data_IF_930100315750
#
_entry.id   IF_930100315750
#
_cell.length_a   1.000
_cell.length_b   1.000
_cell.length_c   1.000
_cell.angle_alpha   90.00
_cell.angle_beta   90.00
_cell.angle_gamma   90.00
#
_symmetry.space_group_name_H-M   'P 1'
#
loop_
_entity.id
_entity.type
_entity.pdbx_description
1 polymer ?
#
# COMPACT_ATOMS: atom_id res chain seq x y z
N UNK A 1 19.40 -7.41 11.74
CA UNK A 1 18.33 -6.38 12.93
C UNK A 1 17.31 -7.01 12.02
N UNK A 2 16.08 -7.56 12.59
CA UNK A 2 15.01 -8.36 11.58
C UNK A 2 13.81 -7.19 11.78
N UNK A 3 13.88 -7.09 10.37
CA UNK A 3 12.51 -6.15 9.90
C UNK A 3 11.28 -6.89 9.61
N UNK A 4 10.26 -7.07 9.78
CA UNK A 4 9.13 -7.21 9.50
C UNK A 4 8.23 -6.21 8.64
N UNK A 5 7.52 -6.63 7.79
CA UNK A 5 7.21 -5.30 6.41
C UNK A 5 5.71 -6.46 6.22
N UNK A 6 4.39 -5.48 6.05
CA UNK A 6 3.38 -5.96 5.20
C UNK A 6 3.73 -6.88 3.84
N UNK A 7 3.69 -7.80 3.72
CA UNK A 7 3.66 -8.37 2.01
C UNK A 7 2.64 -8.48 1.71
N UNK A 8 1.96 -7.77 0.53
CA UNK A 8 1.16 -8.15 -0.40
C UNK A 8 1.09 -8.81 -1.42
N UNK A 9 0.49 -10.39 -1.68
CA UNK A 9 0.61 -11.49 -2.52
C UNK A 9 -0.65 -11.36 -3.31
N UNK A 10 -0.91 -11.21 -4.38
CA UNK A 10 -1.69 -11.38 -5.23
C UNK A 10 -1.23 -12.77 -6.45
N UNK A 11 -2.25 -14.06 -6.61
CA UNK A 11 -2.36 -14.75 -7.69
C UNK A 11 -2.12 -13.51 -8.92
N UNK A 12 -1.30 -14.11 -9.76
CA UNK A 12 -2.17 -13.97 -11.45
C UNK A 12 -1.95 -15.22 -12.04
N UNK A 13 -2.84 -14.71 -13.11
CA UNK A 13 -3.41 -15.84 -14.27
C UNK A 13 -1.96 -17.15 -14.67
N UNK A 14 -2.54 -18.41 -14.57
CA UNK A 14 -1.65 -19.13 -14.74
C UNK A 14 -0.94 -19.91 -13.35
N UNK A 15 0.20 -19.98 -13.62
CA UNK A 15 1.45 -20.02 -12.11
C UNK A 15 2.45 -19.06 -11.72
N UNK A 16 2.05 -17.89 -11.81
CA UNK A 16 2.66 -16.37 -12.01
C UNK A 16 1.69 -15.99 -10.21
N UNK A 17 2.33 -14.92 -9.62
CA UNK A 17 2.47 -14.64 -8.06
C UNK A 17 3.28 -13.12 -8.39
N UNK A 18 1.59 -12.17 -8.10
CA UNK A 18 2.91 -11.06 -7.95
C UNK A 18 3.21 -10.78 -6.74
N UNK A 19 3.75 -9.91 -5.58
CA UNK A 19 3.99 -9.42 -4.61
C UNK A 19 4.86 -8.23 -4.62
N UNK A 20 4.55 -7.35 -3.56
CA UNK A 20 5.07 -6.07 -2.89
C UNK A 20 4.67 -5.66 -1.67
N UNK A 21 5.85 -4.66 -1.40
CA UNK A 21 5.89 -3.93 -0.01
C UNK A 21 5.03 -2.76 -0.14
N UNK A 22 3.54 -2.38 0.72
CA UNK A 22 3.06 -1.35 0.59
C UNK A 22 3.31 -0.07 1.29
N UNK A 23 4.55 -0.32 2.06
CA UNK A 23 5.10 0.64 2.80
C UNK A 23 5.97 1.56 2.13
N UNK A 24 6.49 1.44 0.92
CA UNK A 24 7.59 1.93 0.43
C UNK A 24 7.00 2.88 -1.12
N UNK A 25 7.39 3.78 -1.03
CA UNK A 25 7.31 4.94 -2.63
C UNK A 25 9.05 5.15 -2.95
N UNK A 26 9.39 4.87 -4.36
CA UNK A 26 8.89 4.17 -5.26
C UNK A 26 7.89 2.44 -4.33
N UNK A 27 7.18 1.95 -5.25
CA UNK A 27 7.08 0.85 -4.64
C UNK A 27 8.00 -0.82 -5.22
N UNK A 28 8.68 -1.32 -3.95
CA UNK A 28 9.37 -2.09 -3.95
C UNK A 28 7.80 -3.59 -4.78
N UNK A 29 8.18 -4.15 -6.27
CA UNK A 29 7.09 -5.40 -5.93
C UNK A 29 7.95 -6.40 -7.19
N UNK A 30 7.44 -7.68 -7.50
CA UNK A 30 8.31 -8.36 -8.60
C UNK A 30 6.68 -9.47 -8.67
N UNK A 31 7.26 -9.96 -9.81
CA UNK A 31 6.37 -11.21 -10.67
C UNK A 31 6.75 -12.19 -10.88
N UNK A 32 6.70 -13.46 -10.48
CA UNK A 32 7.50 -14.21 -10.57
C UNK A 32 7.00 -15.75 -10.31
N UNK A 33 7.30 -17.12 -10.95
CA UNK A 33 6.63 -18.03 -10.72
C UNK A 33 6.36 -18.87 -9.33
N UNK A 34 6.97 -18.57 -8.22
CA UNK A 34 7.20 -18.74 -6.86
C UNK A 34 7.75 -17.58 -6.04
N UNK A 35 6.30 -17.88 -4.91
CA UNK A 35 6.67 -16.76 -3.50
C UNK A 35 7.70 -16.82 -2.95
N UNK A 36 8.62 -18.36 -2.87
CA UNK A 36 9.47 -18.11 -2.15
C UNK A 36 10.67 -17.23 -3.14
N UNK A 37 11.16 -17.23 -4.15
CA UNK A 37 11.93 -16.72 -4.47
C UNK A 37 11.83 -15.04 -4.53
N UNK A 38 10.46 -14.51 -4.69
CA UNK A 38 10.16 -13.45 -5.00
C UNK A 38 10.31 -12.84 -3.45
N UNK A 39 10.44 -13.24 -2.44
CA UNK A 39 10.62 -13.31 -1.03
C UNK A 39 11.71 -12.94 -0.56
N UNK A 40 12.58 -13.63 -0.89
CA UNK A 40 13.87 -13.68 -1.21
C UNK A 40 14.54 -12.23 -1.86
N UNK A 41 14.17 -11.91 -2.84
CA UNK A 41 13.98 -11.03 -4.17
C UNK A 41 13.97 -9.26 -3.22
N UNK A 42 12.68 -9.44 -2.83
CA UNK A 42 12.37 -8.86 -2.01
C UNK A 42 12.76 -8.08 -0.54
N UNK A 43 13.10 -9.40 0.01
CA UNK A 43 14.15 -9.04 1.72
C UNK A 43 15.39 -8.25 0.74
N UNK A 44 16.02 -9.06 0.18
CA UNK A 44 17.22 -8.48 -0.80
C UNK A 44 17.11 -6.83 -1.04
N UNK A 45 15.97 -6.27 -2.00
CA UNK A 45 15.56 -5.12 -2.14
C UNK A 45 15.38 -3.84 -0.98
N UNK A 46 14.63 -4.66 0.02
CA UNK A 46 14.56 -3.84 1.20
C UNK A 46 15.70 -3.91 1.94
N UNK A 47 16.52 -4.74 1.93
CA UNK A 47 17.66 -4.32 3.13
C UNK A 47 18.93 -3.59 2.14
N UNK A 48 18.89 -3.36 0.88
CA UNK A 48 19.50 -2.56 0.39
C UNK A 48 19.16 -1.33 0.35
N UNK A 49 17.52 -1.03 0.53
CA UNK A 49 17.20 0.27 0.85
C UNK A 49 17.49 0.91 2.21
N UNK A 50 17.01 -0.06 2.68
CA UNK A 50 17.34 0.39 4.51
C UNK A 50 18.49 0.69 5.25
N UNK A 51 19.61 -0.17 4.58
CA UNK A 51 20.75 0.55 4.79
C UNK A 51 20.99 1.46 3.67
N UNK A 52 20.83 2.63 3.51
CA UNK A 52 20.96 3.43 2.85
C UNK A 52 20.04 4.48 3.07
N UNK A 53 18.87 4.55 4.38
CA UNK A 53 17.85 5.28 4.34
C UNK A 53 18.81 5.83 5.49
N UNK A 54 18.31 7.29 5.79
CA UNK A 54 18.64 8.24 6.67
C UNK A 54 17.72 7.57 8.04
N UNK A 55 18.63 7.68 8.93
CA UNK A 55 17.97 7.24 9.99
C UNK A 55 16.41 7.87 11.00
N UNK A 56 16.74 8.88 10.63
CA UNK A 56 15.56 9.77 10.85
C UNK A 56 14.33 8.87 10.19
N UNK A 57 13.85 7.93 9.04
CA UNK A 57 13.32 7.44 8.63
C UNK A 57 13.30 5.98 8.47
N UNK A 58 13.90 5.74 9.60
CA UNK A 58 13.82 3.94 10.26
C UNK A 58 12.42 3.53 10.62
N UNK A 59 11.80 4.72 10.79
CA UNK A 59 10.28 4.34 11.72
C UNK A 59 9.58 3.89 10.81
N UNK A 60 9.76 4.47 9.49
CA UNK A 60 8.88 3.62 8.08
C UNK A 60 9.02 2.31 8.20
N UNK A 61 9.86 1.51 8.56
CA UNK A 61 10.43 -0.23 9.03
C UNK A 61 10.26 -1.11 9.51
N UNK A 62 9.16 0.18 10.57
CA UNK A 62 8.32 -0.40 11.44
C UNK A 62 7.47 -1.11 11.42
N UNK A 63 7.04 -2.37 11.85
CA UNK A 63 5.30 -3.02 12.04
C UNK A 63 4.59 -2.37 13.27
N UNK A 64 3.20 -1.98 12.81
CA UNK A 64 2.50 -1.33 13.30
C UNK A 64 1.66 -2.72 14.05
N UNK A 65 1.32 -3.15 15.71
CA UNK A 65 1.05 -3.99 15.50
C UNK A 65 -0.44 -4.42 15.43
N UNK A 66 -1.15 -3.26 14.62
CA UNK A 66 -2.96 -3.73 14.45
C UNK A 66 -2.55 -3.52 12.96
N UNK A 67 -2.07 -4.34 12.24
CA UNK A 67 -2.60 -4.50 10.73
C UNK A 67 -3.87 -5.34 9.81
N UNK A 68 -4.40 -4.63 9.21
CA UNK A 68 -5.08 -5.72 8.00
C UNK A 68 -5.28 -5.38 6.84
N UNK A 69 -5.52 -5.87 5.86
CA UNK A 69 -5.84 -6.05 4.49
C UNK A 69 -7.42 -6.32 4.54
N UNK A 70 -7.87 -5.10 3.99
CA UNK A 70 -9.41 -5.13 3.22
C UNK A 70 -9.49 -4.71 2.22
N UNK A 71 -10.50 -4.99 1.50
CA UNK A 71 -10.50 -5.04 -0.07
C UNK A 71 -12.22 -4.60 0.15
N UNK A 72 -12.43 -3.35 -0.43
CA UNK A 72 -13.19 -1.80 0.09
C UNK A 72 -13.91 -2.06 -1.81
N UNK A 73 -15.36 -2.38 -1.83
CA UNK A 73 -15.97 -1.61 -3.12
C UNK A 73 -16.21 -0.13 -2.90
N UNK A 74 -15.53 0.45 -4.27
CA UNK A 74 -15.99 1.56 -4.41
C UNK A 74 -16.72 2.35 -5.61
N UNK A 75 -17.59 2.79 -5.70
CA UNK A 75 -18.64 2.91 -6.39
C UNK A 75 -19.06 4.62 -5.98
N UNK A 76 -18.32 5.55 -6.68
CA UNK A 76 -18.16 6.80 -6.40
C UNK A 76 -18.62 7.79 -7.64
N UNK A 77 -19.01 8.91 -7.81
CA UNK A 77 -18.80 10.34 -8.52
C UNK A 77 -18.28 11.41 -7.87
N UNK A 78 -17.06 11.98 -8.80
CA UNK A 78 -16.27 12.95 -8.13
C UNK A 78 -16.79 14.32 -9.30
N UNK A 79 -16.94 15.32 -9.27
CA UNK A 79 -17.17 16.12 -9.76
C UNK A 79 -16.73 17.56 -9.55
N UNK A 80 -15.31 18.22 -10.12
CA UNK A 80 -14.80 19.68 -10.42
C UNK A 80 -15.71 20.62 -11.82
N UNK A 81 -16.34 21.31 -10.55
CA UNK A 81 -17.29 22.25 -11.23
C UNK A 81 -15.96 23.13 -12.40
N UNK A 82 -14.92 23.77 -11.62
CA UNK A 82 -14.31 24.66 -12.52
C UNK A 82 -13.57 24.26 -13.42
N UNK A 83 -13.37 23.04 -13.41
CA UNK A 83 -12.51 22.48 -14.93
C UNK A 83 -13.76 21.94 -15.39
N UNK A 84 -14.73 21.68 -15.27
CA UNK A 84 -16.64 21.08 -15.76
C UNK A 84 -16.05 19.62 -16.07
N UNK A 85 -15.41 18.45 -15.13
CA UNK A 85 -14.73 17.62 -15.49
C UNK A 85 -15.28 16.85 -14.24
N UNK A 86 -15.42 15.28 -14.68
CA UNK A 86 -16.63 14.06 -14.09
C UNK A 86 -15.34 13.24 -14.22
N UNK A 87 -15.43 12.50 -12.92
CA UNK A 87 -14.79 10.78 -12.68
C UNK A 87 -15.84 10.61 -12.23
N UNK A 88 -16.27 8.66 -12.53
CA UNK A 88 -17.06 7.66 -12.12
C UNK A 88 -15.47 7.01 -11.99
N UNK A 89 -15.94 5.98 -10.70
CA UNK A 89 -15.21 4.99 -10.08
C UNK A 89 -15.85 4.31 -9.74
N UNK A 90 -15.62 2.83 -10.23
CA UNK A 90 -16.48 1.47 -9.93
C UNK A 90 -15.28 0.75 -9.61
N UNK A 91 -15.17 -0.25 -9.00
CA UNK A 91 -14.31 -1.36 -8.56
C UNK A 91 -14.05 -1.65 -7.16
N UNK A 92 -13.30 -2.73 -7.16
CA UNK A 92 -12.47 -3.10 -5.39
C UNK A 92 -11.48 -2.71 -5.50
N UNK A 93 -10.83 -1.72 -4.35
CA UNK A 93 -9.48 -1.34 -3.73
C UNK A 93 -9.18 -2.47 -2.71
N UNK A 94 -7.49 -2.58 -2.83
CA UNK A 94 -7.15 -3.51 -1.81
C UNK A 94 -6.57 -2.07 -0.88
N UNK A 95 -6.89 -2.26 0.55
CA UNK A 95 -6.26 -1.25 1.59
C UNK A 95 -5.86 -1.96 2.57
N UNK A 96 -4.39 -1.40 3.10
CA UNK A 96 -3.66 -1.80 4.05
C UNK A 96 -4.39 -1.09 5.06
N UNK A 97 -4.69 -1.28 6.09
CA UNK A 97 -4.93 -0.65 7.16
C UNK A 97 -3.89 -0.58 8.98
N UNK A 98 -3.05 0.68 8.94
CA UNK A 98 -2.51 0.08 9.86
C UNK A 98 -2.64 1.35 11.06
N UNK A 99 -2.34 1.32 12.44
CA UNK A 99 -2.73 1.47 13.85
C UNK A 99 -1.52 1.66 14.61
N UNK A 100 -0.76 2.41 15.29
CA UNK A 100 -0.14 2.02 16.42
C UNK A 100 -1.30 2.67 17.62
N UNK A 101 -0.76 1.87 18.87
CA UNK A 101 -1.93 1.84 19.87
C UNK A 101 -2.10 3.34 20.69
N UNK A 102 -1.04 4.27 19.94
CA UNK A 102 -1.03 5.62 20.73
C UNK A 102 -2.13 6.30 19.78
N UNK A 103 -1.95 6.31 18.33
CA UNK A 103 -2.67 7.53 17.62
C UNK A 103 -4.48 6.97 17.60
N UNK A 104 -4.74 8.06 17.60
CA UNK A 104 -6.33 8.54 17.44
C UNK A 104 -6.92 8.04 16.16
N UNK A 105 -6.09 7.44 15.29
CA UNK A 105 -6.60 7.09 13.93
C UNK A 105 -6.23 6.15 13.40
N UNK A 106 -6.28 5.70 12.37
CA UNK A 106 -5.72 4.32 11.24
C UNK A 106 -4.70 5.41 9.94
N UNK A 107 -4.23 4.95 9.92
CA UNK A 107 -3.63 4.71 8.94
C UNK A 107 -4.31 3.82 7.63
N UNK A 108 -4.39 4.36 6.22
CA UNK A 108 -4.85 3.91 4.78
C UNK A 108 -4.35 4.08 4.34
N UNK A 109 -3.65 2.89 3.46
CA UNK A 109 -2.60 2.77 2.36
C UNK A 109 -3.57 1.83 1.15
N UNK A 110 -3.51 2.77 -0.03
CA UNK A 110 -4.48 1.40 -1.22
C UNK A 110 -3.01 1.23 -1.75
N UNK A 111 -2.78 -0.28 -1.73
CA UNK A 111 -1.86 -1.08 -1.80
C UNK A 111 -1.42 -0.93 -3.05
N UNK A 112 -2.08 -0.31 -4.01
CA UNK A 112 -1.53 -0.42 -5.48
C UNK A 112 -1.33 1.37 -5.84
N UNK A 113 -1.70 2.44 -5.02
CA UNK A 113 -1.52 3.59 -5.12
C UNK A 113 -1.55 4.13 -3.49
N UNK A 114 -0.38 3.86 -3.30
CA UNK A 114 0.58 4.22 -1.74
C UNK A 114 0.48 5.96 -1.08
N UNK A 115 0.32 6.38 -2.64
CA UNK A 115 0.55 7.81 -2.85
C UNK A 115 -0.72 8.72 -2.36
N UNK A 116 -2.10 7.93 -2.61
CA UNK A 116 -3.38 8.09 -1.88
C UNK A 116 -3.83 7.84 -0.89
N UNK A 117 -2.54 7.46 0.22
CA UNK A 117 -2.60 7.03 1.53
C UNK A 117 -3.48 8.43 2.09
N UNK A 118 -4.28 8.02 3.17
CA UNK A 118 -4.92 8.99 4.33
C UNK A 118 -5.22 8.50 5.54
N UNK A 119 -4.97 9.47 6.54
CA UNK A 119 -5.97 9.03 7.94
C UNK A 119 -7.42 8.66 7.94
N UNK A 120 -7.80 7.78 9.11
CA UNK A 120 -8.96 7.30 8.96
C UNK A 120 -9.06 7.16 10.69
N UNK A 121 -10.37 7.98 11.64
CA UNK A 121 -10.78 7.97 12.89
C UNK A 121 -11.09 6.35 13.05
N UNK A 122 -12.39 5.94 12.24
CA UNK A 122 -13.02 5.08 12.33
C UNK A 122 -12.90 4.14 11.35
N UNK A 123 -12.39 2.41 11.32
CA UNK A 123 -12.73 1.35 10.26
C UNK A 123 -13.87 1.24 9.37
N UNK A 124 -14.87 1.56 10.33
CA UNK A 124 -16.11 1.57 9.94
C UNK A 124 -16.77 2.54 8.49
N UNK A 125 -16.09 4.10 8.47
CA UNK A 125 -15.93 4.87 8.01
C UNK A 125 -15.11 4.64 6.23
N UNK A 126 -14.42 3.68 6.10
CA UNK A 126 -13.24 3.03 5.32
C UNK A 126 -13.90 3.32 3.89
N UNK A 127 -15.26 2.66 3.60
CA UNK A 127 -15.89 2.99 2.20
C UNK A 127 -16.21 4.08 1.37
N UNK A 128 -16.69 4.87 2.64
CA UNK A 128 -16.87 6.71 2.44
C UNK A 128 -15.52 7.33 2.49
N UNK A 129 -14.91 7.02 3.23
CA UNK A 129 -13.44 7.90 2.99
C UNK A 129 -12.81 7.55 2.21
N UNK A 130 -12.91 6.33 1.59
CA UNK A 130 -11.81 6.02 0.36
C UNK A 130 -12.19 6.32 -1.06
N UNK A 131 -13.93 6.02 -0.97
CA UNK A 131 -14.14 6.66 -2.14
C UNK A 131 -14.46 7.96 -2.37
N UNK A 132 -14.15 9.07 -1.66
CA UNK A 132 -14.21 10.38 -1.24
C UNK A 132 -12.26 10.13 -1.72
N UNK A 133 -11.57 9.87 -1.34
CA UNK A 133 -10.36 10.22 -1.25
C UNK A 133 -10.18 9.83 -2.75
N UNK A 134 -9.96 8.44 -3.50
CA UNK A 134 -9.46 8.23 -5.15
C UNK A 134 -10.49 8.86 -5.54
N UNK A 135 -11.74 9.88 -5.21
CA UNK A 135 -12.52 11.02 -6.20
C UNK A 135 -11.83 11.74 -6.57
N UNK A 136 -11.27 12.71 -5.39
CA UNK A 136 -10.47 13.83 -5.30
C UNK A 136 -9.19 13.14 -5.74
N UNK A 137 -8.56 12.64 -5.22
CA UNK A 137 -7.15 11.60 -6.12
C UNK A 137 -7.06 12.20 -7.57
N UNK A 138 -8.11 11.38 -8.46
CA UNK A 138 -8.27 11.46 -9.73
C UNK A 138 -8.50 12.86 -10.41
N UNK A 139 -9.17 13.73 -9.14
CA UNK A 139 -9.29 15.12 -10.09
C UNK A 139 -7.97 16.17 -9.89
N UNK A 140 -7.27 15.81 -8.83
CA UNK A 140 -6.11 16.44 -8.14
C UNK A 140 -5.01 15.76 -9.77
N UNK A 141 -5.15 15.41 -9.93
CA UNK A 141 -3.93 14.17 -10.39
C UNK A 141 -4.68 14.05 -12.37
N UNK A 142 -5.47 14.46 -12.78
CA UNK A 142 -6.31 14.73 -14.07
C UNK A 142 -6.52 13.25 -14.68
N UNK A 143 -6.63 12.08 -13.78
CA UNK A 143 -7.03 11.09 -13.97
C UNK A 143 -8.41 9.98 -14.19
N UNK A 144 -8.92 9.86 -15.73
CA UNK A 144 -10.27 9.20 -15.63
C UNK A 144 -10.61 8.33 -15.05
N UNK A 145 -9.51 7.26 -14.71
CA UNK A 145 -10.35 6.17 -14.16
C UNK A 145 -8.83 5.61 -13.08
N UNK A 146 -9.02 4.57 -12.85
CA UNK A 146 -7.83 3.96 -11.72
C UNK A 146 -7.75 2.07 -12.37
N UNK A 147 -7.86 1.82 -13.24
CA UNK A 147 -7.71 0.26 -14.30
C UNK A 147 -6.88 -0.04 -13.50
N UNK A 148 -5.85 0.19 -13.57
CA UNK A 148 -4.29 -0.53 -12.96
C UNK A 148 -4.39 -0.92 -11.33
N UNK A 149 -4.98 -0.06 -10.45
CA UNK A 149 -5.02 -0.05 -8.88
C UNK A 149 -6.35 -0.51 -8.33
N UNK A 150 -7.24 -0.49 -9.69
CA UNK A 150 -8.09 -1.80 -8.57
C UNK A 150 -7.59 -3.21 -8.20
N UNK A 151 -7.88 -3.79 -7.54
CA UNK A 151 -7.56 -5.22 -6.88
C UNK A 151 -8.27 -6.37 -7.29
N UNK A 152 -7.47 -7.38 -7.63
CA UNK A 152 -7.79 -7.99 -8.73
C UNK A 152 -9.15 -9.76 -7.49
N UNK A 153 -9.12 -8.82 -6.79
CA UNK A 153 -10.22 -9.63 -5.33
C UNK A 153 -9.54 -10.62 -4.69
N UNK A 154 -7.97 -11.23 -5.15
CA UNK A 154 -7.24 -12.05 -4.39
C UNK A 154 -6.22 -11.84 -3.60
N UNK A 155 -5.51 -10.74 -3.35
CA UNK A 155 -4.89 -9.93 -2.62
C UNK A 155 -4.68 -10.70 -1.05
N UNK A 156 -3.60 -10.93 -0.47
CA UNK A 156 -3.40 -11.73 0.86
C UNK A 156 -2.45 -10.68 1.52
N UNK A 157 -2.42 -10.78 2.70
CA UNK A 157 -1.48 -9.86 3.56
C UNK A 157 -0.37 -11.30 4.14
N UNK A 158 0.45 -10.92 3.71
CA UNK A 158 1.97 -11.87 4.63
C UNK A 158 2.78 -10.87 4.99
N UNK A 159 3.53 -11.63 5.72
CA UNK A 159 4.65 -11.01 6.51
C UNK A 159 6.08 -11.04 5.73
N UNK A 160 6.89 -9.92 5.46
CA UNK A 160 8.07 -10.00 4.62
C UNK A 160 9.28 -10.28 6.33
N UNK A 161 9.61 -11.37 6.26
CA UNK A 161 10.90 -11.28 7.33
C UNK A 161 12.08 -10.68 6.40
N UNK A 162 12.78 -9.93 7.13
CA UNK A 162 14.20 -9.25 6.37
C UNK A 162 15.04 -9.08 7.39
N UNK A 163 16.46 -9.52 7.18
CA UNK A 163 17.44 -9.38 8.32
C UNK A 163 18.64 -8.39 7.65
N UNK A 164 18.25 -6.77 8.44
CA UNK A 164 19.00 -6.08 7.64
C UNK A 164 20.07 -5.20 8.51
N UNK A 165 21.30 -4.59 8.19
CA UNK A 165 22.08 -3.49 9.21
C UNK A 165 21.54 -2.43 9.23
N UNK A 166 21.11 -1.69 10.56
CA UNK A 166 21.04 -0.52 10.87
C UNK A 166 21.89 -0.01 10.22
N UNK A 167 21.18 1.38 9.18
CA UNK A 167 21.48 2.16 8.68
C UNK A 167 23.14 3.18 9.49
N UNK A 168 24.02 3.56 8.71
CA UNK A 168 25.03 4.44 9.83
C UNK A 168 24.51 5.40 10.04
N UNK A 169 24.83 5.36 11.75
CA UNK A 169 24.57 6.92 12.08
C UNK A 169 25.84 7.50 11.98
N UNK A 170 26.65 7.26 11.61
CA UNK A 170 28.17 8.46 11.52
C UNK A 170 27.98 8.91 9.83
N UNK A 171 28.59 9.80 9.93
CA UNK A 171 28.93 10.62 9.04
C UNK A 171 29.41 10.31 8.21
#
# INVERSE_FOLDING_TARGET
MDLKLPLVVSPLGGRLVQAWVPAFWPRLSGVGPSLSTLRDELALAVMERFEKEPAAHVAAYQLPPHLALRHVKVDTEARDREKNRRVVLQGRMAVLLEKWPRDEFWVVTPTRMPEARFALGHPDALPQALARRLGAWCLEHDLDNLDQAWATGHERLELLEVDAYAPTILP
#
